data_IF_199671608086
#
_entry.id   IF_199671608086
#
_cell.length_a   1.000
_cell.length_b   1.000
_cell.length_c   1.000
_cell.angle_alpha   90.00
_cell.angle_beta   90.00
_cell.angle_gamma   90.00
#
_symmetry.space_group_name_H-M   'P 1'
#
loop_
_entity.id
_entity.type
_entity.pdbx_description
1 polymer ?
#
# COMPACT_ATOMS: atom_id res chain seq x y z
N UNK A 1 -19.34 43.39 -39.41
CA UNK A 1 -19.89 43.26 -38.32
C UNK A 1 -19.74 41.73 -37.82
N UNK A 2 -20.48 40.75 -38.49
CA UNK A 2 -20.20 39.62 -38.94
C UNK A 2 -19.16 38.93 -39.16
N UNK A 3 -18.01 39.10 -39.68
CA UNK A 3 -16.58 38.63 -40.09
C UNK A 3 -15.77 38.33 -38.38
N UNK A 4 -16.23 39.34 -37.64
CA UNK A 4 -15.41 39.52 -36.69
C UNK A 4 -15.88 38.27 -35.46
N UNK A 5 -17.48 37.90 -35.84
CA UNK A 5 -18.06 36.96 -34.92
C UNK A 5 -17.78 35.43 -35.24
N UNK A 6 -17.11 35.14 -36.53
CA UNK A 6 -16.81 34.11 -37.06
C UNK A 6 -15.54 33.99 -36.77
N UNK A 7 -14.64 34.33 -36.45
CA UNK A 7 -13.20 34.51 -36.00
C UNK A 7 -12.77 33.93 -34.46
N UNK A 8 -13.92 34.81 -33.92
CA UNK A 8 -13.66 34.12 -32.34
C UNK A 8 -14.67 33.26 -32.22
N UNK A 9 -15.14 32.46 -32.80
CA UNK A 9 -16.04 31.11 -32.55
C UNK A 9 -15.14 29.95 -33.05
N UNK A 10 -14.24 30.14 -34.13
CA UNK A 10 -13.41 29.10 -34.29
C UNK A 10 -11.88 28.78 -33.59
N UNK A 11 -11.79 30.39 -32.73
CA UNK A 11 -10.85 30.46 -31.46
C UNK A 11 -11.21 29.34 -30.51
N UNK A 12 -12.31 29.44 -30.37
CA UNK A 12 -13.06 29.04 -29.04
C UNK A 12 -12.87 27.75 -29.07
N UNK A 13 -13.90 27.01 -30.24
CA UNK A 13 -13.57 25.28 -30.60
C UNK A 13 -12.36 24.99 -30.70
N UNK A 14 -11.30 25.84 -30.72
CA UNK A 14 -9.81 25.24 -30.96
C UNK A 14 -9.42 25.17 -29.31
N UNK A 15 -10.13 26.05 -28.59
CA UNK A 15 -9.56 25.48 -27.06
C UNK A 15 -9.97 24.29 -26.50
N UNK A 16 -11.45 23.60 -27.03
CA UNK A 16 -11.62 22.90 -26.24
C UNK A 16 -11.26 21.12 -26.49
N UNK A 17 -10.13 21.38 -27.55
CA UNK A 17 -9.42 19.76 -28.29
C UNK A 17 -7.95 19.81 -27.12
N UNK A 18 -7.93 20.21 -25.95
CA UNK A 18 -6.45 20.14 -25.29
C UNK A 18 -6.89 19.75 -24.45
N UNK A 19 -7.84 19.17 -24.42
CA UNK A 19 -8.16 18.24 -23.17
C UNK A 19 -6.80 17.21 -22.76
N UNK A 20 -6.14 17.44 -21.97
CA UNK A 20 -4.75 16.42 -22.03
C UNK A 20 -5.70 15.42 -21.03
N UNK A 21 -5.73 14.22 -22.06
CA UNK A 21 -5.54 12.70 -21.44
C UNK A 21 -4.43 12.37 -21.28
N UNK A 22 -4.25 12.65 -19.57
CA UNK A 22 -3.86 12.22 -18.65
C UNK A 22 -3.79 11.00 -18.81
N UNK A 23 -3.75 10.01 -19.79
CA UNK A 23 -3.28 8.61 -19.33
C UNK A 23 -2.59 8.01 -18.22
N UNK A 24 -3.25 7.99 -16.86
CA UNK A 24 -2.76 7.20 -15.88
C UNK A 24 -2.19 5.91 -16.41
N UNK A 25 -1.45 5.17 -16.62
CA UNK A 25 -1.65 3.80 -16.97
C UNK A 25 -1.37 3.51 -15.62
N UNK A 26 -2.32 3.10 -15.17
CA UNK A 26 -2.25 1.97 -13.93
C UNK A 26 -1.69 0.98 -14.20
N UNK A 27 -0.30 0.81 -13.16
CA UNK A 27 0.69 -0.42 -13.61
C UNK A 27 -0.09 -1.81 -12.84
N UNK A 28 -0.50 -2.60 -13.58
CA UNK A 28 -0.95 -3.96 -13.25
C UNK A 28 0.09 -4.57 -12.51
N UNK A 29 -0.12 -5.23 -11.24
CA UNK A 29 1.29 -5.44 -10.55
C UNK A 29 1.72 -6.68 -11.27
N UNK A 30 1.13 -7.42 -12.37
CA UNK A 30 2.18 -8.23 -12.74
C UNK A 30 3.27 -7.90 -13.81
N UNK A 31 3.36 -6.26 -13.83
CA UNK A 31 4.39 -5.72 -14.64
C UNK A 31 5.74 -4.60 -13.11
N UNK A 32 5.95 -4.95 -12.34
CA UNK A 32 6.47 -4.39 -11.14
C UNK A 32 8.10 -5.24 -11.27
N UNK A 33 8.66 -4.11 -11.00
CA UNK A 33 10.04 -4.37 -10.32
C UNK A 33 10.39 -4.21 -9.19
N UNK A 34 11.49 -4.50 -8.69
CA UNK A 34 11.85 -4.41 -6.91
C UNK A 34 13.59 -4.17 -7.07
N UNK A 35 13.64 -3.69 -6.01
CA UNK A 35 14.80 -3.09 -5.79
C UNK A 35 15.82 -4.77 -5.06
N UNK A 36 17.12 -4.67 -5.67
CA UNK A 36 17.80 -5.67 -5.08
C UNK A 36 17.72 -7.29 -5.71
N UNK A 37 16.90 -7.41 -7.24
CA UNK A 37 16.36 -8.22 -7.92
C UNK A 37 15.40 -9.51 -7.28
N UNK A 38 14.28 -8.80 -6.57
CA UNK A 38 13.34 -9.75 -5.40
C UNK A 38 12.47 -9.61 -7.08
N UNK A 39 12.23 -11.00 -6.89
CA UNK A 39 11.31 -11.56 -7.80
C UNK A 39 10.12 -12.14 -6.85
N UNK A 40 8.38 -12.39 -7.40
CA UNK A 40 7.62 -12.53 -6.98
C UNK A 40 6.76 -13.03 -7.67
N UNK A 41 6.75 -14.14 -7.49
CA UNK A 41 5.50 -15.00 -8.61
C UNK A 41 3.70 -14.63 -8.51
N UNK A 42 3.34 -14.21 -7.33
CA UNK A 42 2.16 -13.92 -7.09
C UNK A 42 1.97 -12.51 -6.96
N UNK A 43 0.87 -11.67 -7.25
CA UNK A 43 0.61 -10.80 -7.41
C UNK A 43 -1.01 -10.00 -7.18
N UNK A 44 -1.77 -9.23 -6.57
CA UNK A 44 -2.96 -8.76 -6.78
C UNK A 44 -2.73 -7.46 -6.72
N UNK A 45 -3.82 -6.59 -7.57
CA UNK A 45 -4.07 -5.36 -7.20
C UNK A 45 -5.11 -5.48 -5.93
N UNK A 46 -4.95 -4.36 -5.36
CA UNK A 46 -5.70 -3.81 -4.34
C UNK A 46 -6.74 -2.80 -4.50
N UNK A 47 -8.21 -3.08 -4.79
CA UNK A 47 -9.54 -2.20 -5.41
C UNK A 47 -8.86 -0.61 -4.20
N UNK A 48 -8.06 -0.51 -3.68
CA UNK A 48 -8.14 1.05 -2.46
C UNK A 48 -6.49 1.61 -2.43
N UNK A 49 -6.43 2.46 -2.84
CA UNK A 49 -5.38 3.42 -1.90
C UNK A 49 -4.04 3.19 -2.96
N UNK A 50 -4.46 3.02 -4.56
CA UNK A 50 -3.48 2.62 -5.45
C UNK A 50 -2.48 1.51 -5.08
N UNK A 51 -2.58 0.46 -4.20
CA UNK A 51 -1.94 -0.83 -3.63
C UNK A 51 -2.10 -1.63 -3.98
N UNK A 52 -0.61 -2.75 -4.17
CA UNK A 52 -0.77 -3.88 -4.63
C UNK A 52 0.25 -4.99 -3.08
N UNK A 53 -0.33 -6.30 -3.68
CA UNK A 53 0.36 -6.94 -2.72
C UNK A 53 1.16 -7.92 -3.63
N UNK A 54 2.64 -8.75 -3.25
CA UNK A 54 3.12 -8.98 -4.45
C UNK A 54 3.44 -10.51 -3.26
N UNK A 55 3.80 -11.20 -3.54
CA UNK A 55 4.34 -12.63 -2.47
C UNK A 55 4.78 -13.77 -3.33
N UNK A 56 5.60 -14.83 -2.81
CA UNK A 56 6.04 -16.33 -2.84
C UNK A 56 5.61 -16.63 -1.41
N UNK A 57 4.79 -17.77 -1.57
CA UNK A 57 4.43 -18.32 -0.15
C UNK A 57 5.57 -19.74 0.00
N UNK A 58 6.29 -19.89 0.76
CA UNK A 58 7.43 -21.11 1.53
C UNK A 58 6.32 -22.38 1.57
N UNK A 59 5.86 -22.70 1.72
CA UNK A 59 4.99 -24.11 2.29
C UNK A 59 5.67 -25.22 3.13
N UNK A 60 7.17 -24.99 3.29
CA UNK A 60 8.44 -25.90 4.12
C UNK A 60 8.49 -25.60 5.33
N UNK A 61 7.92 -24.02 5.64
CA UNK A 61 7.94 -23.39 6.74
C UNK A 61 6.89 -22.51 6.97
N UNK A 62 5.63 -23.07 5.98
CA UNK A 62 4.93 -21.77 6.50
C UNK A 62 4.91 -20.43 6.16
N UNK A 63 6.13 -19.84 5.63
CA UNK A 63 5.57 -18.79 5.63
C UNK A 63 5.70 -18.01 4.04
N UNK A 64 5.28 -16.72 3.97
CA UNK A 64 5.28 -15.73 2.99
C UNK A 64 6.07 -14.53 2.86
N UNK A 65 7.04 -14.69 1.62
CA UNK A 65 7.86 -13.25 1.75
C UNK A 65 6.82 -12.60 1.09
N UNK A 66 6.68 -11.08 1.01
CA UNK A 66 6.21 -10.22 0.26
C UNK A 66 6.84 -8.86 0.09
N UNK A 67 5.64 -8.06 -1.11
CA UNK A 67 6.10 -6.72 -0.99
C UNK A 67 4.79 -6.23 -1.32
N UNK A 68 4.40 -5.23 0.01
CA UNK A 68 3.46 -4.71 -0.22
C UNK A 68 3.85 -3.16 -0.67
N UNK A 69 3.10 -2.67 -1.91
CA UNK A 69 3.24 -1.45 -2.63
C UNK A 69 2.08 -0.73 -2.73
N UNK A 70 2.50 0.40 -2.31
CA UNK A 70 1.26 1.54 -2.37
C UNK A 70 1.38 3.01 -3.01
N UNK A 71 1.05 3.64 -3.75
CA UNK A 71 1.53 4.99 -4.13
C UNK A 71 0.76 5.85 -2.48
N UNK A 72 2.04 6.88 -2.21
CA UNK A 72 2.03 8.01 -0.94
C UNK A 72 3.04 9.03 -1.30
N UNK A 73 2.83 10.32 -0.35
CA UNK A 73 3.83 11.17 -0.39
C UNK A 73 4.77 10.75 0.09
N UNK A 74 5.83 11.94 0.30
CA UNK A 74 7.32 11.56 0.91
C UNK A 74 7.04 11.80 2.74
N UNK A 75 5.76 12.25 2.83
CA UNK A 75 5.51 12.76 4.56
C UNK A 75 4.78 11.99 5.44
N UNK A 76 4.04 10.99 4.50
CA UNK A 76 3.16 9.74 4.58
C UNK A 76 3.75 8.52 5.29
N UNK A 77 2.64 7.62 5.14
CA UNK A 77 3.15 6.34 5.97
C UNK A 77 2.54 5.39 5.02
N UNK A 78 2.38 4.26 4.70
CA UNK A 78 1.94 2.96 4.65
C UNK A 78 1.74 1.84 5.57
N UNK A 79 1.18 1.06 5.74
CA UNK A 79 0.83 -0.06 6.58
C UNK A 79 0.04 -0.60 5.80
N UNK A 80 0.18 -2.38 6.26
CA UNK A 80 0.04 -3.54 5.67
C UNK A 80 -0.17 -4.88 6.93
N UNK A 81 -1.29 -5.33 6.98
CA UNK A 81 -1.33 -6.01 8.12
C UNK A 81 -2.24 -7.36 7.97
N UNK A 82 -1.61 -8.56 8.79
CA UNK A 82 -3.02 -9.60 8.84
C UNK A 82 -3.67 -9.08 10.47
N UNK A 83 -5.11 -9.57 10.14
CA UNK A 83 -5.67 -9.79 11.19
C UNK A 83 -6.34 -11.24 11.66
N UNK A 84 -5.55 -11.51 12.95
CA UNK A 84 -5.50 -13.13 12.59
C UNK A 84 -7.15 -13.47 13.50
N UNK A 85 -7.65 -12.38 14.09
CA UNK A 85 -9.28 -12.91 15.13
C UNK A 85 -10.18 -12.34 14.55
N UNK A 86 -10.11 -11.18 13.47
CA UNK A 86 -11.17 -10.54 12.40
C UNK A 86 -10.70 -10.30 10.95
N UNK A 87 -11.54 -9.44 10.61
CA UNK A 87 -11.66 -8.83 9.47
C UNK A 87 -11.75 -7.64 9.10
N UNK A 88 -11.44 -6.80 9.96
CA UNK A 88 -10.98 -5.09 10.27
C UNK A 88 -9.96 -4.84 11.03
N UNK A 89 -9.98 -3.52 11.13
CA UNK A 89 -8.73 -2.92 11.76
C UNK A 89 -8.01 -3.44 12.99
N UNK A 90 -9.39 -3.75 13.96
CA UNK A 90 -9.41 -3.58 15.17
C UNK A 90 -8.92 -5.48 15.61
N UNK A 91 -7.12 -5.49 16.09
CA UNK A 91 -7.14 -7.01 15.81
C UNK A 91 -6.01 -7.25 14.63
N UNK A 92 -5.76 -6.25 13.95
CA UNK A 92 -4.75 -6.42 12.80
C UNK A 92 -3.05 -6.20 13.67
N UNK A 93 -2.60 -6.90 12.89
CA UNK A 93 -1.21 -7.02 13.67
C UNK A 93 -0.16 -6.43 11.99
N UNK A 94 0.28 -5.07 12.40
CA UNK A 94 0.40 -4.48 10.73
C UNK A 94 2.21 -4.38 10.78
N UNK A 95 2.40 -4.21 9.79
CA UNK A 95 4.24 -3.95 9.30
C UNK A 95 3.53 -2.09 8.81
N UNK A 96 4.08 -1.42 9.63
CA UNK A 96 3.99 -0.03 9.30
C UNK A 96 5.45 0.58 8.45
N UNK A 97 5.43 1.39 7.52
CA UNK A 97 6.59 1.75 7.21
C UNK A 97 6.20 3.72 7.03
N UNK A 98 7.48 4.18 7.10
CA UNK A 98 7.84 5.59 6.64
C UNK A 98 8.88 6.51 6.39
N UNK A 99 8.69 7.08 5.42
CA UNK A 99 10.09 7.83 4.90
C UNK A 99 10.02 9.41 5.42
N UNK A 100 11.89 8.91 5.94
CA UNK A 100 12.15 10.21 7.34
C UNK A 100 12.79 11.33 6.49
N UNK A 101 12.57 12.51 7.36
CA UNK A 101 13.45 13.98 6.78
C UNK A 101 14.94 13.81 5.91
N UNK A 102 15.79 12.69 6.82
CA UNK A 102 17.17 12.35 6.54
C UNK A 102 17.07 11.55 4.78
N UNK A 103 16.05 11.28 4.43
CA UNK A 103 15.90 10.24 3.28
C UNK A 103 16.14 9.05 3.34
N UNK A 104 15.88 8.14 4.82
CA UNK A 104 15.73 6.85 4.77
C UNK A 104 14.53 6.48 5.56
N UNK A 105 14.34 5.25 4.82
CA UNK A 105 13.17 4.54 5.80
C UNK A 105 12.99 4.02 6.76
N UNK A 106 11.85 4.31 7.26
CA UNK A 106 11.93 3.63 9.10
C UNK A 106 10.52 2.33 8.33
N UNK A 107 10.82 1.27 9.17
CA UNK A 107 9.50 0.43 8.82
C UNK A 107 9.80 -0.97 10.44
N UNK A 108 8.78 -0.93 10.39
CA UNK A 108 8.90 -1.92 11.81
C UNK A 108 6.86 -2.84 12.18
N UNK A 109 7.34 -3.71 12.83
CA UNK A 109 5.63 -4.39 12.99
C UNK A 109 4.78 -3.28 14.21
N UNK A 110 3.98 -3.56 14.29
CA UNK A 110 3.00 -2.75 15.29
C UNK A 110 1.64 -3.37 15.49
N UNK A 111 1.33 -3.90 16.83
CA UNK A 111 -0.06 -3.94 17.20
C UNK A 111 -1.59 -3.21 17.24
N UNK A 112 -2.62 -3.22 16.31
CA UNK A 112 -3.94 -2.67 16.27
C UNK A 112 -5.02 -2.94 17.24
N UNK A 113 -4.88 -2.22 18.63
CA UNK A 113 -5.81 -3.16 19.89
C UNK A 113 -7.00 -2.00 19.90
N UNK A 114 -6.75 -0.71 19.18
CA UNK A 114 -7.95 -0.38 19.34
C UNK A 114 -7.62 1.17 17.86
N UNK A 115 -9.05 1.81 17.68
CA UNK A 115 -9.15 3.03 16.84
C UNK A 115 -8.41 3.92 16.72
N UNK A 116 -7.81 3.94 18.44
CA UNK A 116 -6.37 4.97 18.13
C UNK A 116 -5.21 4.59 18.87
N UNK A 117 -4.48 3.62 18.56
CA UNK A 117 -2.98 2.77 18.40
C UNK A 117 -2.18 3.72 19.15
N UNK A 118 -0.81 3.29 19.51
CA UNK A 118 0.29 4.21 19.64
C UNK A 118 0.95 4.18 18.83
N UNK A 119 1.00 3.45 17.52
CA UNK A 119 1.58 3.34 16.38
C UNK A 119 3.16 2.79 16.52
N UNK A 120 3.59 2.67 17.83
CA UNK A 120 4.85 2.11 18.41
C UNK A 120 5.42 0.83 17.76
N UNK A 121 6.67 0.69 17.89
CA UNK A 121 7.25 -0.43 17.60
C UNK A 121 6.07 -1.69 18.47
N UNK A 122 6.08 -3.00 18.20
CA UNK A 122 5.48 -3.56 18.94
C UNK A 122 5.60 -4.97 18.14
N UNK A 123 5.45 -6.43 19.47
CA UNK A 123 5.35 -7.50 18.99
C UNK A 123 4.29 -8.38 18.25
N UNK A 124 4.18 -9.33 17.67
CA UNK A 124 3.03 -9.56 16.58
C UNK A 124 3.31 -11.33 16.96
N UNK A 125 1.61 -11.87 16.90
CA UNK A 125 1.73 -13.18 17.46
C UNK A 125 2.51 -14.63 16.16
N UNK A 126 2.74 -13.58 14.97
CA UNK A 126 3.66 -14.19 14.22
C UNK A 126 4.58 -13.73 13.91
N UNK A 127 6.28 -14.19 13.13
CA UNK A 127 7.36 -13.97 13.33
C UNK A 127 7.46 -12.95 11.85
N UNK A 128 8.49 -12.00 12.18
CA UNK A 128 8.85 -11.12 10.75
C UNK A 128 10.20 -11.10 10.46
N UNK A 129 10.41 -11.61 9.72
CA UNK A 129 12.24 -11.03 9.48
C UNK A 129 12.19 -10.65 7.86
N UNK A 130 13.63 -10.22 7.35
CA UNK A 130 13.87 -9.86 6.68
C UNK A 130 13.31 -8.30 6.18
N UNK A 131 12.65 -7.48 7.20
CA UNK A 131 11.72 -6.48 6.93
C UNK A 131 12.70 -5.21 6.09
N UNK A 132 12.55 -4.89 5.44
CA UNK A 132 12.91 -3.44 4.52
C UNK A 132 11.69 -2.64 4.00
N UNK A 133 12.06 -1.11 4.02
CA UNK A 133 11.50 -0.21 2.93
C UNK A 133 12.07 0.30 2.12
N UNK A 134 11.43 0.84 0.96
CA UNK A 134 12.12 1.75 0.29
C UNK A 134 10.74 2.38 -0.18
N UNK A 135 11.24 4.17 -0.57
CA UNK A 135 10.18 5.36 -1.30
C UNK A 135 11.03 5.57 -2.62
N UNK A 136 10.43 5.69 -3.69
CA UNK A 136 10.70 5.68 -5.04
C UNK A 136 9.54 5.83 -5.61
N UNK A 137 9.55 7.19 -6.85
CA UNK A 137 8.64 7.70 -7.70
C UNK A 137 7.25 7.70 -6.93
N UNK A 138 6.78 8.33 -6.13
CA UNK A 138 5.85 8.18 -5.26
C UNK A 138 5.02 7.30 -4.69
N UNK A 139 5.90 6.14 -5.28
CA UNK A 139 5.17 4.84 -4.06
C UNK A 139 6.24 4.23 -3.05
N UNK A 140 5.71 3.73 -2.34
CA UNK A 140 6.57 3.03 -0.60
C UNK A 140 6.20 1.66 -0.82
N UNK A 141 7.05 1.01 -0.32
CA UNK A 141 7.27 -0.49 -0.96
C UNK A 141 7.79 -0.75 0.54
N UNK A 142 6.88 -2.17 1.22
CA UNK A 142 7.19 -2.73 2.43
C UNK A 142 7.72 -4.19 1.87
N UNK A 143 8.56 -4.58 2.36
CA UNK A 143 9.06 -5.83 2.13
C UNK A 143 9.46 -6.73 3.72
N UNK A 144 8.89 -8.20 3.27
CA UNK A 144 8.82 -8.87 4.89
C UNK A 144 9.02 -10.40 4.36
N UNK A 145 9.86 -11.33 5.41
CA UNK A 145 8.81 -12.38 5.18
C UNK A 145 8.27 -12.55 7.08
N UNK A 146 6.90 -12.82 6.56
CA UNK A 146 5.99 -12.91 7.45
C UNK A 146 5.51 -14.83 7.85
N UNK A 147 5.40 -14.96 9.32
CA UNK A 147 4.71 -16.26 9.46
C UNK A 147 6.13 -17.14 10.77
N UNK A 148 5.31 -18.36 10.43
CA UNK A 148 4.30 -19.36 10.14
C UNK A 148 3.29 -18.71 10.05
N UNK A 149 2.73 -19.02 8.66
CA UNK A 149 1.01 -18.85 9.01
C UNK A 149 0.16 -20.38 9.96
N UNK A 150 0.16 -20.10 11.55
CA UNK A 150 -0.34 -21.61 11.72
C UNK A 150 -1.79 -22.03 11.57
N UNK A 151 -2.13 -20.74 11.16
CA UNK A 151 -4.00 -21.27 10.44
C UNK A 151 -4.40 -21.77 9.07
N UNK A 152 -3.15 -21.62 8.48
CA UNK A 152 -3.30 -21.88 7.21
C UNK A 152 -3.02 -20.58 6.37
N UNK A 153 -2.93 -20.68 5.22
CA UNK A 153 -2.67 -19.46 4.39
C UNK A 153 -3.87 -18.75 3.37
N UNK A 154 -4.78 -18.96 3.63
CA UNK A 154 -6.12 -17.85 3.74
C UNK A 154 -6.18 -17.15 4.96
N UNK A 155 -5.38 -15.71 4.68
CA UNK A 155 -5.57 -14.62 5.91
C UNK A 155 -6.67 -13.81 5.71
N UNK A 156 -7.15 -13.36 6.70
CA UNK A 156 -8.03 -11.97 6.14
C UNK A 156 -6.65 -10.55 6.64
N UNK A 157 -6.47 -9.81 5.57
CA UNK A 157 -5.37 -8.26 5.50
C UNK A 157 -6.24 -7.30 5.83
N UNK A 158 -5.22 -6.07 6.05
CA UNK A 158 -5.65 -4.86 6.18
C UNK A 158 -4.92 -4.16 4.99
N UNK A 159 -5.30 -3.36 4.86
CA UNK A 159 -4.20 -1.84 4.69
C UNK A 159 -4.71 -0.52 4.24
N UNK A 160 -4.02 0.27 4.84
CA UNK A 160 -4.15 1.82 4.98
C UNK A 160 -2.67 2.28 4.89
N UNK A 161 -3.01 3.81 4.39
CA UNK A 161 -2.38 5.02 4.08
C UNK A 161 -2.47 6.42 5.14
N UNK A 162 -1.58 6.90 5.21
CA UNK A 162 -1.69 8.36 5.76
C UNK A 162 -0.97 9.61 5.81
N UNK A 163 -0.81 10.55 5.77
CA UNK A 163 -0.22 11.51 4.83
C UNK A 163 0.46 12.28 5.59
N UNK A 164 0.80 11.79 6.88
CA UNK A 164 1.61 12.76 8.39
C UNK A 164 2.17 11.69 8.95
N UNK A 165 3.23 11.80 9.67
CA UNK A 165 4.56 11.24 10.54
C UNK A 165 4.36 12.16 11.36
N UNK A 166 4.23 12.38 12.73
CA UNK A 166 4.86 13.23 13.60
C UNK A 166 5.30 12.90 14.74
N UNK A 167 6.74 13.15 15.10
CA UNK A 167 7.95 12.26 16.09
C UNK A 167 8.10 10.83 15.87
N UNK A 168 7.75 10.42 14.25
CA UNK A 168 8.36 9.27 14.15
C UNK A 168 6.82 8.09 14.56
N UNK A 169 6.09 8.91 14.32
CA UNK A 169 4.52 8.37 14.77
C UNK A 169 3.86 8.61 13.87
N UNK A 170 3.38 7.51 12.75
CA UNK A 170 2.06 7.65 12.11
C UNK A 170 1.25 8.42 12.76
N UNK A 171 0.48 8.80 12.01
CA UNK A 171 -0.70 10.28 12.50
C UNK A 171 -2.15 9.10 12.00
N UNK A 172 -3.20 9.56 12.48
CA UNK A 172 -4.15 8.96 11.99
C UNK A 172 -4.74 8.65 10.62
N UNK A 173 -4.90 8.02 9.74
CA UNK A 173 -5.47 7.92 8.46
C UNK A 173 -7.35 8.72 7.99
N UNK A 174 -6.85 9.05 6.76
CA UNK A 174 -8.54 9.13 6.40
C UNK A 174 -9.75 8.24 6.61
N UNK A 175 -10.97 8.07 7.35
CA UNK A 175 -12.07 7.65 7.01
C UNK A 175 -12.96 7.51 6.07
N UNK A 176 -12.26 7.70 4.93
CA UNK A 176 -13.57 7.78 3.57
C UNK A 176 -13.66 6.38 3.48
N UNK A 177 -14.55 6.55 2.47
CA UNK A 177 -15.02 4.95 1.89
C UNK A 177 -14.15 4.01 1.38
N UNK A 178 -12.67 4.58 0.73
CA UNK A 178 -11.90 3.49 0.02
C UNK A 178 -11.08 2.90 1.48
N UNK A 179 -10.89 3.89 2.37
CA UNK A 179 -9.82 3.56 3.69
C UNK A 179 -10.67 2.53 4.74
N UNK A 180 -12.30 2.63 4.60
CA UNK A 180 -13.31 1.68 5.20
C UNK A 180 -12.92 0.72 4.27
N UNK A 181 -12.94 0.27 3.37
CA UNK A 181 -13.03 -0.98 2.35
C UNK A 181 -11.50 -1.38 1.87
N UNK A 182 -10.54 -0.79 2.96
CA UNK A 182 -9.01 -1.19 2.49
C UNK A 182 -8.85 -2.65 3.23
N UNK A 183 -9.62 -3.88 3.34
CA UNK A 183 -10.07 -5.05 4.10
C UNK A 183 -10.11 -6.13 3.04
N UNK A 184 -9.42 -7.11 3.07
CA UNK A 184 -10.61 -8.33 2.11
C UNK A 184 -9.42 -10.26 2.60
N UNK A 185 -10.25 -10.95 2.55
CA UNK A 185 -9.35 -12.22 2.37
C UNK A 185 -8.23 -12.53 1.11
N UNK A 186 -7.44 -13.25 1.38
CA UNK A 186 -6.09 -13.65 0.57
C UNK A 186 -5.48 -14.76 1.04
N UNK A 187 -5.55 -15.60 -0.11
CA UNK A 187 -4.95 -17.21 0.08
C UNK A 187 -3.73 -16.80 -0.84
N UNK A 188 -2.50 -16.97 -0.09
CA UNK A 188 -1.25 -17.14 -0.32
C UNK A 188 -0.90 -18.44 -1.01
N UNK A 189 -1.48 -19.40 -1.07
CA UNK A 189 -1.09 -20.39 -1.94
C UNK A 189 -1.79 -20.64 -3.39
N UNK A 190 -2.52 -19.76 -3.22
CA UNK A 190 -3.19 -19.75 -4.62
C UNK A 190 -3.80 -18.28 -5.22
N UNK A 191 -3.04 -17.47 -5.79
CA UNK A 191 -3.70 -16.62 -6.68
C UNK A 191 -4.38 -16.47 -8.03
#
# INVERSE_FOLDING_TARGET
>A
MQLMASFFIVNLLLSILVSVFVVSSAKTCSNSTFSLNRVFNSCTDLPYLGAHLHWNYIPSLRQVSIAYRARQISTGWIAWAINPTGTGMLGSQALVAFHNANGSMTVYPTSITSYNPSMLPGELSFQVSNISAEYKHNEMTIYAIVGPLENGTIVSHVWQAGNSVSSNIPQIHSMSSSHLQSMSKIDFQNA
#
